data_IF_333912622229
#
_entry.id   IF_333912622229
#
_cell.length_a   1.000
_cell.length_b   1.000
_cell.length_c   1.000
_cell.angle_alpha   90.00
_cell.angle_beta   90.00
_cell.angle_gamma   90.00
#
_symmetry.space_group_name_H-M   'P 1'
#
loop_
_entity.id
_entity.type
_entity.pdbx_description
1 polymer ?
#
# COMPACT_ATOMS: atom_id res chain seq x y z
N UNK A 1 -23.39 42.01 -19.33
CA UNK A 1 -24.11 41.57 -20.51
C UNK A 1 -22.29 41.09 -21.12
N UNK A 2 -21.93 39.81 -21.21
CA UNK A 2 -23.25 38.83 -21.32
C UNK A 2 -22.08 37.49 -20.60
N UNK A 3 -22.78 36.02 -20.55
CA UNK A 3 -22.45 34.78 -19.55
C UNK A 3 -21.42 34.41 -19.54
N UNK A 4 -20.67 33.74 -18.84
CA UNK A 4 -19.86 32.30 -18.87
C UNK A 4 -20.55 31.28 -19.51
N UNK A 5 -20.16 31.06 -20.66
CA UNK A 5 -20.36 29.55 -21.25
C UNK A 5 -19.82 28.33 -20.67
N UNK A 6 -20.44 27.35 -19.76
CA UNK A 6 -20.35 26.41 -19.43
C UNK A 6 -19.68 25.47 -20.56
N UNK A 7 -18.26 24.75 -20.07
CA UNK A 7 -17.68 23.77 -20.56
C UNK A 7 -18.79 22.11 -20.38
N UNK A 8 -19.52 21.46 -21.22
CA UNK A 8 -19.73 20.32 -21.12
C UNK A 8 -19.70 19.56 -22.15
N UNK A 9 -18.42 19.15 -22.57
CA UNK A 9 -18.04 18.16 -23.67
C UNK A 9 -19.09 16.70 -23.46
N UNK A 10 -20.42 16.46 -24.31
CA UNK A 10 -20.47 15.33 -25.25
C UNK A 10 -20.92 15.07 -26.12
N UNK A 11 -19.83 14.08 -27.00
CA UNK A 11 -20.12 13.69 -28.07
C UNK A 11 -19.77 14.94 -28.81
N UNK A 12 -18.24 13.77 -29.81
CA UNK A 12 -17.48 14.23 -31.20
C UNK A 12 -18.83 13.49 -32.36
N UNK A 13 -19.47 14.83 -33.23
CA UNK A 13 -20.28 13.80 -34.13
C UNK A 13 -19.09 14.32 -35.47
N UNK A 14 -18.44 13.70 -35.70
CA UNK A 14 -17.80 13.51 -37.28
C UNK A 14 -18.49 13.60 -38.75
N UNK A 15 -18.92 14.84 -39.37
CA UNK A 15 -19.64 14.76 -40.41
C UNK A 15 -18.48 14.18 -41.42
N UNK A 16 -18.48 13.02 -42.31
CA UNK A 16 -17.99 13.00 -43.42
C UNK A 16 -18.82 13.02 -44.57
N UNK A 17 -18.66 13.65 -45.41
CA UNK A 17 -19.64 13.77 -46.75
C UNK A 17 -19.67 12.75 -47.78
N UNK A 18 -20.61 12.12 -48.82
CA UNK A 18 -20.60 11.28 -49.51
C UNK A 18 -21.26 10.12 -49.72
N UNK A 19 -22.50 9.40 -49.59
CA UNK A 19 -22.67 8.21 -49.88
C UNK A 19 -24.30 8.50 -49.10
N UNK A 20 -25.57 8.77 -50.28
CA UNK A 20 -26.64 8.77 -49.89
C UNK A 20 -27.60 8.04 -49.36
N UNK A 21 -26.97 7.62 -47.67
CA UNK A 21 -28.57 6.62 -47.06
C UNK A 21 -28.70 7.24 -45.65
N UNK A 22 -29.60 7.91 -45.24
CA UNK A 22 -29.90 8.59 -43.83
C UNK A 22 -30.39 7.20 -43.38
N UNK A 23 -29.32 6.87 -42.39
CA UNK A 23 -29.57 5.76 -41.14
C UNK A 23 -29.65 7.14 -40.28
N UNK A 24 -30.80 7.40 -39.25
CA UNK A 24 -31.19 7.48 -38.11
C UNK A 24 -30.53 6.31 -37.05
N UNK A 25 -29.63 6.23 -36.43
CA UNK A 25 -29.48 5.16 -35.31
C UNK A 25 -29.91 6.14 -34.31
N UNK A 26 -31.52 5.65 -33.87
CA UNK A 26 -31.93 5.92 -32.37
C UNK A 26 -31.70 5.31 -31.54
N UNK A 27 -30.26 6.27 -30.64
CA UNK A 27 -29.87 5.30 -29.42
C UNK A 27 -31.23 5.51 -28.18
N UNK A 28 -32.44 4.88 -28.26
CA UNK A 28 -32.56 4.22 -27.22
C UNK A 28 -33.73 3.06 -27.74
N UNK A 29 -33.54 1.98 -27.07
CA UNK A 29 -34.33 0.74 -27.20
C UNK A 29 -34.45 -0.22 -28.65
N UNK A 30 -34.03 -1.23 -28.13
CA UNK A 30 -33.88 -2.27 -28.85
C UNK A 30 -35.07 -3.16 -29.84
N UNK A 31 -35.74 -2.01 -30.65
CA UNK A 31 -37.17 -1.83 -31.26
C UNK A 31 -36.83 -2.13 -32.67
N UNK A 32 -36.59 -2.72 -33.46
CA UNK A 32 -36.77 -2.40 -34.81
C UNK A 32 -38.73 -2.24 -35.54
N UNK A 33 -38.37 -1.36 -35.65
CA UNK A 33 -40.14 -0.96 -36.01
C UNK A 33 -40.05 -1.31 -37.53
N UNK A 34 -40.53 -2.30 -38.30
CA UNK A 34 -41.03 -2.65 -39.52
C UNK A 34 -42.05 -1.91 -40.21
N UNK A 35 -41.73 -0.30 -40.78
CA UNK A 35 -42.79 0.57 -41.57
C UNK A 35 -43.73 -0.55 -42.88
N UNK A 36 -44.85 -0.94 -42.38
CA UNK A 36 -45.44 -0.77 -43.76
C UNK A 36 -46.48 0.10 -44.33
N UNK A 37 -45.46 0.13 -45.55
CA UNK A 37 -46.32 1.09 -46.61
C UNK A 37 -47.44 0.91 -46.57
N UNK A 38 -48.74 1.65 -46.35
CA UNK A 38 -50.10 1.10 -46.42
C UNK A 38 -50.74 1.52 -48.03
N UNK A 39 -50.24 1.11 -49.07
CA UNK A 39 -51.20 0.98 -50.03
C UNK A 39 -51.51 -0.35 -50.34
N UNK A 40 -52.67 -0.44 -50.73
CA UNK A 40 -52.95 -1.74 -51.41
C UNK A 40 -53.87 -2.69 -50.33
N UNK A 41 -55.38 -3.07 -50.83
CA UNK A 41 -55.87 -3.85 -50.18
C UNK A 41 -56.00 -5.19 -50.58
N UNK A 42 -55.83 -5.79 -49.99
CA UNK A 42 -55.61 -7.62 -50.00
C UNK A 42 -56.44 -7.91 -49.21
N UNK A 43 -57.68 -8.77 -49.79
CA UNK A 43 -58.67 -9.55 -49.23
C UNK A 43 -57.99 -11.11 -49.09
N UNK A 44 -57.61 -11.82 -48.36
CA UNK A 44 -57.58 -13.19 -47.88
C UNK A 44 -56.94 -13.64 -47.06
N UNK A 45 -57.04 -14.81 -46.55
CA UNK A 45 -57.93 -15.67 -45.43
C UNK A 45 -57.61 -15.57 -44.24
N UNK A 46 -58.38 -16.58 -43.22
CA UNK A 46 -58.08 -16.85 -42.03
C UNK A 46 -57.39 -17.59 -41.97
N UNK A 47 -56.21 -18.10 -41.54
CA UNK A 47 -55.30 -18.82 -40.58
C UNK A 47 -53.85 -18.00 -40.10
N UNK A 48 -53.49 -17.58 -39.46
CA UNK A 48 -52.43 -17.37 -38.67
C UNK A 48 -52.10 -18.27 -38.79
N UNK A 49 -50.89 -18.35 -39.17
CA UNK A 49 -49.72 -19.31 -39.76
C UNK A 49 -48.82 -19.03 -38.22
N UNK A 50 -48.64 -19.90 -37.38
CA UNK A 50 -47.35 -20.35 -36.30
C UNK A 50 -45.90 -19.59 -36.99
N UNK A 51 -45.63 -18.44 -36.69
CA UNK A 51 -43.94 -18.47 -36.88
C UNK A 51 -43.78 -17.57 -35.12
N UNK A 52 -44.25 -18.17 -34.67
CA UNK A 52 -43.34 -18.08 -33.30
C UNK A 52 -41.85 -18.81 -33.59
N UNK A 53 -41.43 -17.42 -34.43
CA UNK A 53 -39.72 -17.68 -33.92
C UNK A 53 -39.24 -16.99 -32.64
N UNK A 54 -39.15 -18.00 -31.99
CA UNK A 54 -38.41 -17.06 -30.57
C UNK A 54 -36.97 -16.80 -30.80
N UNK A 55 -37.13 -15.52 -31.35
CA UNK A 55 -35.44 -14.85 -31.26
C UNK A 55 -34.88 -15.18 -29.67
N UNK A 56 -34.59 -16.32 -29.29
CA UNK A 56 -34.23 -16.34 -28.08
C UNK A 56 -32.44 -15.38 -28.24
N UNK A 57 -32.75 -13.92 -27.76
CA UNK A 57 -31.99 -13.12 -27.01
C UNK A 57 -31.51 -13.82 -26.29
N UNK A 58 -30.49 -14.96 -26.38
CA UNK A 58 -29.08 -15.24 -25.48
C UNK A 58 -28.77 -13.91 -24.50
N UNK A 59 -29.64 -13.47 -23.81
CA UNK A 59 -29.13 -12.28 -23.02
C UNK A 59 -27.83 -12.36 -22.50
N UNK A 60 -26.84 -12.17 -23.13
CA UNK A 60 -25.10 -11.90 -21.94
C UNK A 60 -25.55 -10.97 -21.02
N UNK A 61 -26.45 -11.48 -20.13
CA UNK A 61 -26.67 -11.10 -18.63
C UNK A 61 -25.07 -11.48 -18.21
N UNK A 62 -24.18 -10.68 -17.93
CA UNK A 62 -22.99 -11.21 -16.71
C UNK A 62 -23.41 -12.51 -15.93
N UNK A 63 -22.85 -13.59 -16.07
CA UNK A 63 -23.52 -14.59 -15.04
C UNK A 63 -23.03 -14.13 -13.88
N UNK A 64 -24.10 -13.78 -12.35
CA UNK A 64 -23.10 -13.24 -11.90
C UNK A 64 -22.52 -14.23 -11.01
N UNK A 65 -22.14 -14.16 -10.38
CA UNK A 65 -21.04 -15.14 -8.94
C UNK A 65 -21.92 -15.62 -8.39
N UNK A 66 -21.82 -17.10 -8.29
CA UNK A 66 -22.96 -17.74 -7.18
C UNK A 66 -22.61 -17.75 -5.70
N UNK A 67 -23.47 -18.11 -5.01
CA UNK A 67 -23.52 -17.81 -3.35
C UNK A 67 -22.29 -19.48 -3.52
N UNK A 68 -22.47 -20.27 -3.86
CA UNK A 68 -21.80 -21.59 -3.81
C UNK A 68 -20.34 -21.02 -4.40
N UNK A 69 -20.45 -20.66 -5.13
CA UNK A 69 -18.51 -20.33 -5.34
C UNK A 69 -17.66 -19.28 -4.66
N UNK A 70 -18.38 -18.56 -4.22
CA UNK A 70 -18.40 -17.47 -2.94
C UNK A 70 -17.57 -18.30 -1.67
N UNK A 71 -18.81 -19.20 -1.72
CA UNK A 71 -18.68 -19.96 -0.17
C UNK A 71 -17.66 -20.50 -0.19
N UNK A 72 -16.93 -21.43 -1.33
CA UNK A 72 -15.98 -22.44 -1.40
C UNK A 72 -14.47 -20.95 -0.78
N UNK A 73 -14.78 -20.49 -1.56
CA UNK A 73 -13.45 -18.91 -2.00
C UNK A 73 -13.42 -18.03 -0.34
N UNK A 74 -14.38 -18.54 0.21
CA UNK A 74 -14.21 -17.47 1.88
C UNK A 74 -13.30 -18.96 2.54
N UNK A 75 -14.10 -20.26 1.92
CA UNK A 75 -13.65 -21.26 3.23
C UNK A 75 -11.69 -21.65 2.89
N UNK A 76 -11.45 -21.57 1.73
CA UNK A 76 -10.21 -21.76 1.28
C UNK A 76 -9.20 -20.45 1.81
N UNK A 77 -10.03 -19.37 1.82
CA UNK A 77 -8.92 -18.01 2.43
C UNK A 77 -9.18 -18.12 3.93
N UNK A 78 -10.17 -18.75 4.47
CA UNK A 78 -10.38 -18.80 6.04
C UNK A 78 -8.73 -19.62 6.33
N UNK A 79 -8.66 -20.85 5.89
CA UNK A 79 -7.24 -21.92 6.42
C UNK A 79 -6.94 -21.43 5.73
N UNK A 80 -6.10 -20.37 4.93
CA UNK A 80 -4.59 -19.96 4.53
C UNK A 80 -4.47 -18.84 5.56
N UNK A 81 -5.40 -18.05 6.42
CA UNK A 81 -5.53 -16.66 7.03
C UNK A 81 -4.63 -17.32 7.87
N UNK A 82 -5.51 -18.58 8.98
CA UNK A 82 -4.78 -18.57 9.92
C UNK A 82 -3.63 -19.61 10.45
N UNK A 83 -2.73 -20.05 9.12
CA UNK A 83 -1.35 -20.27 9.19
C UNK A 83 -0.69 -19.29 8.89
N UNK A 84 -1.13 -18.17 8.11
CA UNK A 84 -0.10 -17.22 7.49
C UNK A 84 -0.04 -15.95 8.94
N UNK A 85 -1.48 -15.67 9.88
CA UNK A 85 -1.46 -14.38 10.74
C UNK A 85 -0.69 -14.73 11.52
N UNK A 86 -0.07 -15.88 12.10
CA UNK A 86 1.26 -15.77 13.20
C UNK A 86 1.98 -15.32 12.72
N UNK A 87 2.93 -16.12 11.98
CA UNK A 87 4.14 -16.03 10.83
C UNK A 87 4.15 -14.55 10.05
N UNK A 88 2.81 -13.63 9.84
CA UNK A 88 3.25 -12.29 9.31
C UNK A 88 3.13 -11.14 10.29
N UNK A 89 2.94 -11.25 11.84
CA UNK A 89 3.43 -10.41 13.05
C UNK A 89 4.38 -10.38 12.86
N UNK A 90 5.44 -11.47 12.87
CA UNK A 90 6.47 -11.53 13.46
C UNK A 90 7.86 -10.80 12.16
N UNK A 91 7.13 -10.88 11.51
CA UNK A 91 7.93 -10.53 9.88
C UNK A 91 7.77 -9.04 10.10
N UNK A 92 6.81 -8.19 10.54
CA UNK A 92 5.90 -7.11 10.48
C UNK A 92 6.87 -6.32 12.17
N UNK A 93 7.14 -7.05 12.75
CA UNK A 93 7.88 -6.78 13.92
C UNK A 93 9.34 -6.78 13.49
N UNK A 94 9.50 -7.53 13.04
CA UNK A 94 11.09 -7.16 12.36
C UNK A 94 11.38 -6.00 11.69
N UNK A 95 10.95 -5.95 10.47
CA UNK A 95 10.44 -4.67 10.01
C UNK A 95 10.72 -3.25 10.43
N UNK A 96 10.05 -3.15 11.83
CA UNK A 96 10.30 -2.70 12.76
C UNK A 96 11.42 -2.38 13.14
N UNK A 97 11.89 -3.10 13.57
CA UNK A 97 13.25 -3.50 15.04
C UNK A 97 14.34 -2.67 13.53
N UNK A 98 14.17 -3.37 12.55
CA UNK A 98 15.47 -3.07 11.23
C UNK A 98 15.01 -1.82 11.41
N UNK A 99 14.29 -0.95 11.33
CA UNK A 99 14.13 0.68 10.74
C UNK A 99 14.99 1.29 12.20
N UNK A 100 14.74 0.45 13.30
CA UNK A 100 15.35 1.09 14.39
C UNK A 100 16.90 0.95 14.57
N UNK A 101 17.50 -0.26 14.07
CA UNK A 101 18.77 -0.76 13.66
C UNK A 101 19.18 0.35 12.93
N UNK A 102 18.69 0.57 11.81
CA UNK A 102 19.65 1.35 11.08
C UNK A 102 19.34 2.81 11.31
N UNK A 103 18.82 3.10 12.26
CA UNK A 103 18.29 4.70 12.44
C UNK A 103 19.77 4.40 13.68
N UNK A 104 20.07 3.73 14.51
CA UNK A 104 20.92 3.96 15.85
C UNK A 104 22.37 3.52 15.03
N UNK A 105 22.44 2.79 13.78
CA UNK A 105 23.68 2.67 12.98
C UNK A 105 23.86 4.03 12.44
N UNK A 106 23.11 4.84 11.98
CA UNK A 106 23.35 6.02 11.49
C UNK A 106 24.08 6.88 12.58
N UNK A 107 23.25 6.60 13.37
CA UNK A 107 23.67 7.71 15.05
C UNK A 107 25.25 7.08 15.56
N UNK A 108 25.31 5.57 15.67
CA UNK A 108 26.56 5.35 15.53
C UNK A 108 27.83 5.58 14.92
N UNK A 109 27.84 5.53 13.34
CA UNK A 109 28.97 6.28 12.46
C UNK A 109 28.92 7.69 12.85
N UNK A 110 28.03 8.74 12.73
CA UNK A 110 28.19 9.95 12.90
C UNK A 110 28.72 10.22 14.25
N UNK A 111 28.82 9.69 15.27
CA UNK A 111 28.85 9.64 16.98
C UNK A 111 30.93 9.41 16.82
N UNK A 112 30.76 8.54 15.83
CA UNK A 112 32.38 8.02 15.90
C UNK A 112 33.33 8.81 15.24
N UNK A 113 32.20 9.63 14.04
CA UNK A 113 33.12 9.95 13.50
C UNK A 113 33.82 12.12 14.28
N UNK A 114 32.23 12.04 14.77
CA UNK A 114 32.29 13.42 15.40
C UNK A 114 33.72 13.15 16.56
N UNK A 115 33.73 12.18 17.19
CA UNK A 115 34.56 11.79 18.18
C UNK A 115 35.88 11.57 17.63
N UNK A 116 36.53 11.57 16.84
CA UNK A 116 37.54 11.00 15.79
C UNK A 116 37.86 12.58 15.49
N UNK A 117 37.19 13.42 15.33
CA UNK A 117 37.52 15.34 14.75
C UNK A 117 37.64 15.54 16.10
N UNK A 118 36.77 15.79 17.00
CA UNK A 118 36.50 16.28 18.24
C UNK A 118 38.48 16.67 18.99
N UNK A 119 38.56 17.42 19.83
CA UNK A 119 40.07 17.60 20.29
C UNK A 119 39.16 18.87 21.56
N UNK A 120 39.48 18.33 23.19
CA UNK A 120 39.79 16.65 23.55
C UNK A 120 38.41 16.14 22.92
N UNK A 121 39.06 14.27 22.67
CA UNK A 121 38.08 13.13 22.52
C UNK A 121 36.77 13.06 23.67
N UNK A 122 35.62 13.25 22.88
CA UNK A 122 34.85 13.28 23.97
C UNK A 122 33.32 12.97 23.11
N UNK A 123 32.40 11.76 23.66
CA UNK A 123 31.42 11.56 23.29
C UNK A 123 30.28 13.03 23.48
N UNK A 124 29.44 12.96 21.82
CA UNK A 124 28.64 14.18 22.38
C UNK A 124 27.29 14.14 23.19
N UNK A 125 26.89 14.32 23.43
CA UNK A 125 26.00 14.73 24.95
C UNK A 125 24.32 14.63 24.16
N UNK A 126 24.24 15.58 22.73
CA UNK A 126 23.47 15.39 21.99
C UNK A 126 23.68 15.41 20.72
N UNK A 127 22.62 15.03 19.57
CA UNK A 127 22.55 14.78 18.02
C UNK A 127 22.70 15.64 17.35
N UNK A 128 22.16 16.94 17.72
CA UNK A 128 22.59 18.05 16.97
C UNK A 128 24.04 18.77 16.73
N UNK A 129 24.85 18.04 17.33
CA UNK A 129 26.37 18.45 17.07
C UNK A 129 27.10 17.78 16.17
N UNK A 130 26.15 16.89 16.06
CA UNK A 130 26.19 15.45 14.56
C UNK A 130 25.64 15.53 13.42
N UNK A 131 24.79 16.33 13.79
CA UNK A 131 23.99 16.90 12.55
C UNK A 131 23.01 15.83 11.75
N UNK A 132 22.73 15.17 12.96
CA UNK A 132 21.53 13.41 12.45
C UNK A 132 20.36 14.41 13.84
N UNK A 133 19.26 13.93 12.88
CA UNK A 133 17.44 14.03 13.71
C UNK A 133 17.28 12.74 13.99
N UNK A 134 16.85 12.71 14.92
CA UNK A 134 16.12 11.09 15.29
C UNK A 134 14.54 11.40 15.18
N UNK A 135 14.06 10.62 14.73
CA UNK A 135 12.48 10.36 14.24
C UNK A 135 12.10 10.07 15.81
N UNK A 136 11.48 10.53 16.62
CA UNK A 136 10.32 9.38 17.99
C UNK A 136 9.16 9.00 17.31
N UNK A 137 9.09 8.26 16.11
CA UNK A 137 8.42 7.41 15.78
C UNK A 137 7.98 6.26 16.42
N UNK A 138 9.59 5.67 16.98
CA UNK A 138 9.73 4.40 17.93
C UNK A 138 10.18 4.60 19.25
N UNK A 139 10.25 5.70 19.78
CA UNK A 139 10.04 6.22 21.12
C UNK A 139 11.57 7.15 21.13
N UNK A 140 11.45 7.95 21.69
CA UNK A 140 12.61 9.57 22.31
C UNK A 140 14.36 8.52 22.21
N UNK A 141 14.81 8.97 21.27
CA UNK A 141 16.61 8.99 21.66
C UNK A 141 16.80 9.42 23.11
N UNK A 142 17.76 8.46 23.77
CA UNK A 142 18.55 8.67 24.91
C UNK A 142 19.93 8.59 24.78
N UNK A 143 20.52 9.35 25.44
CA UNK A 143 22.20 9.70 25.06
C UNK A 143 22.47 9.07 26.80
N UNK A 144 23.34 8.03 26.99
CA UNK A 144 24.43 7.80 27.73
C UNK A 144 25.36 7.61 28.01
N UNK A 145 26.33 9.00 28.03
CA UNK A 145 27.76 9.09 28.14
C UNK A 145 28.50 8.53 29.50
N UNK A 146 28.67 7.15 29.39
CA UNK A 146 29.44 7.01 30.71
C UNK A 146 30.61 7.41 30.71
N UNK A 147 31.86 7.65 30.10
CA UNK A 147 33.04 8.29 30.25
C UNK A 147 33.68 9.15 28.89
N UNK A 148 34.94 9.63 28.81
CA UNK A 148 35.27 10.07 27.78
C UNK A 148 35.80 8.76 26.66
N UNK A 149 35.62 7.21 26.79
CA UNK A 149 35.90 6.50 26.08
C UNK A 149 34.96 5.19 25.63
N UNK A 150 33.53 6.08 26.20
CA UNK A 150 32.41 5.03 26.02
C UNK A 150 30.61 5.99 25.91
N UNK A 151 30.67 6.42 24.71
CA UNK A 151 28.88 6.47 24.65
C UNK A 151 27.74 5.69 24.28
N UNK A 152 27.09 5.58 24.75
CA UNK A 152 25.61 4.80 24.75
C UNK A 152 24.43 5.64 23.74
N UNK A 153 24.02 5.15 23.00
CA UNK A 153 22.66 5.98 21.81
C UNK A 153 21.50 4.94 22.01
N UNK A 154 20.58 5.00 22.15
CA UNK A 154 19.53 4.13 22.10
C UNK A 154 17.67 4.70 22.44
N UNK A 155 16.99 3.80 22.35
CA UNK A 155 15.58 4.01 23.23
C UNK A 155 15.36 3.16 24.10
N UNK A 156 15.28 3.57 25.02
CA UNK A 156 15.08 2.98 26.49
C UNK A 156 13.45 2.23 26.09
N UNK A 157 12.20 2.99 25.62
CA UNK A 157 10.77 2.51 25.59
C UNK A 157 10.75 2.68 23.96
N UNK A 158 10.68 1.11 23.70
CA UNK A 158 10.22 1.16 22.10
C UNK A 158 8.88 1.27 21.79
N UNK A 159 8.07 2.53 21.15
CA UNK A 159 7.07 2.66 21.07
C UNK A 159 6.43 2.59 19.24
N UNK A 160 5.22 2.26 19.09
CA UNK A 160 4.74 1.75 17.97
C UNK A 160 4.97 0.47 17.08
N UNK A 161 5.17 -0.13 17.94
CA UNK A 161 5.79 -1.86 17.62
C UNK A 161 4.51 -2.68 18.17
N UNK A 162 4.82 -4.15 17.55
CA UNK A 162 3.66 -5.18 18.54
C UNK A 162 4.12 -5.45 19.50
N UNK A 163 3.28 -5.87 20.67
CA UNK A 163 3.33 -5.99 21.70
C UNK A 163 4.56 -6.78 22.37
N UNK A 164 4.80 -8.00 21.42
CA UNK A 164 6.38 -9.07 21.20
C UNK A 164 7.74 -7.98 21.77
N UNK A 165 7.68 -6.68 21.16
CA UNK A 165 8.95 -6.20 21.07
C UNK A 165 8.88 -4.07 22.03
N UNK A 166 7.17 -4.04 22.03
CA UNK A 166 6.73 -2.85 22.76
C UNK A 166 7.55 -2.92 24.08
N UNK A 167 7.97 -1.40 24.44
CA UNK A 167 8.84 -0.89 26.23
C UNK A 167 9.93 -1.63 26.79
N UNK A 168 10.42 -2.32 25.63
CA UNK A 168 11.51 -3.19 25.76
C UNK A 168 12.71 -2.13 24.99
N UNK A 169 13.78 -1.85 25.47
CA UNK A 169 14.99 -1.28 25.33
C UNK A 169 15.85 -1.84 24.17
N UNK A 170 16.44 -0.71 23.66
CA UNK A 170 17.75 -1.05 22.30
C UNK A 170 18.33 0.05 22.43
N UNK A 171 20.03 -0.21 22.82
CA UNK A 171 20.67 0.96 22.75
C UNK A 171 22.09 -0.11 22.03
N UNK A 172 22.94 1.15 21.32
CA UNK A 172 24.51 0.81 20.45
C UNK A 172 25.19 1.45 21.78
N UNK A 173 25.94 0.52 21.88
CA UNK A 173 27.43 0.87 22.64
C UNK A 173 28.61 0.95 21.54
N UNK A 174 29.13 2.23 21.89
CA UNK A 174 30.39 2.32 21.26
C UNK A 174 31.52 2.89 22.00
N UNK A 175 32.81 1.67 22.34
CA UNK A 175 34.28 1.75 23.10
C UNK A 175 34.89 2.61 21.69
N UNK A 176 36.00 3.46 22.65
CA UNK A 176 37.04 3.61 22.08
C UNK A 176 38.07 3.02 22.70
N UNK A 177 38.78 2.41 22.06
CA UNK A 177 40.45 2.37 22.94
C UNK A 177 41.40 2.62 21.78
N UNK A 178 42.29 3.27 22.61
CA UNK A 178 43.18 3.64 21.50
C UNK A 178 44.39 2.58 21.32
N UNK A 179 44.50 1.41 21.34
CA UNK A 179 44.95 0.11 21.04
C UNK A 179 44.17 -0.42 20.07
N UNK A 180 43.05 -0.60 19.98
CA UNK A 180 42.31 -1.62 19.53
C UNK A 180 41.08 -0.57 18.45
N UNK A 181 40.97 0.57 18.17
CA UNK A 181 40.24 1.96 17.48
C UNK A 181 38.60 1.56 18.19
N UNK A 182 37.65 1.48 17.47
CA UNK A 182 36.42 1.79 17.90
C UNK A 182 35.82 0.32 17.95
N UNK A 183 34.95 -0.07 18.80
CA UNK A 183 33.93 -1.02 18.98
C UNK A 183 32.56 -1.00 19.33
N UNK A 184 31.83 -1.38 18.64
CA UNK A 184 30.04 -1.08 18.78
C UNK A 184 29.36 -2.74 19.42
N UNK A 185 28.53 -2.24 20.34
CA UNK A 185 28.13 -3.46 20.80
C UNK A 185 26.86 -3.23 21.28
N UNK A 186 25.45 -4.45 20.73
CA UNK A 186 24.05 -3.97 21.25
C UNK A 186 23.54 -4.59 22.54
N UNK A 187 23.23 -3.72 23.33
CA UNK A 187 22.64 -3.59 24.45
C UNK A 187 20.96 -3.97 24.83
N UNK A 188 20.08 -4.85 25.29
CA UNK A 188 19.16 -5.00 24.85
C UNK A 188 18.74 -5.85 25.47
N UNK A 189 17.33 -5.72 25.99
CA UNK A 189 16.23 -6.59 26.21
C UNK A 189 15.02 -8.05 25.71
N UNK A 190 15.46 -7.32 24.22
CA UNK A 190 14.87 -7.98 23.32
C UNK A 190 14.42 -9.65 23.52
N UNK A 191 13.39 -10.26 23.22
CA UNK A 191 13.32 -11.66 23.13
C UNK A 191 14.54 -12.42 22.15
N UNK A 192 15.37 -13.19 22.46
CA UNK A 192 16.58 -13.58 21.42
C UNK A 192 16.08 -14.32 20.00
N UNK A 193 14.91 -14.27 19.31
CA UNK A 193 14.68 -14.20 18.00
C UNK A 193 14.79 -12.88 17.68
N UNK A 194 14.94 -12.10 18.13
CA UNK A 194 14.76 -10.35 17.65
C UNK A 194 15.93 -9.73 18.07
N UNK A 195 16.88 -10.23 18.55
CA UNK A 195 18.18 -9.52 18.76
C UNK A 195 18.97 -9.29 17.65
N UNK A 196 19.90 -8.02 17.38
CA UNK A 196 20.75 -7.88 16.69
C UNK A 196 21.66 -8.94 16.53
N UNK A 197 22.52 -9.45 15.30
CA UNK A 197 23.54 -10.35 15.67
C UNK A 197 24.68 -9.15 16.60
N UNK A 198 25.64 -9.86 17.22
CA UNK A 198 26.83 -9.45 17.56
C UNK A 198 27.86 -8.87 16.55
#
# INVERSE_FOLDING_TARGET
MTAQQATTKIGQAYLLPQRGAWLAETLSGNKIVCLKNKREGVKTPSRLFNCSYYRHFGSNYPKGFTLIELMIVIAIVGILAAIALPAYSDFVTRTKLCDIIVMLDKVGTAVTEYHALCDPKTFPDNLNLVGIEWSSKYGSLEVINVNESEGVYGVRRIRNTPTSVKNHYLYVRITYSAKNGYSKQWITDLPHKFRPRQ
#
